data_IF_729441227913
#
_entry.id   IF_729441227913
#
_cell.length_a   1.000
_cell.length_b   1.000
_cell.length_c   1.000
_cell.angle_alpha   90.00
_cell.angle_beta   90.00
_cell.angle_gamma   90.00
#
_symmetry.space_group_name_H-M   'P 1'
#
loop_
_entity.id
_entity.type
_entity.pdbx_description
1 polymer ?
#
# COMPACT_ATOMS: atom_id res chain seq x y z
N UNK A 1 21.78 -13.40 -5.58
CA UNK A 1 21.04 -13.11 -5.09
C UNK A 1 20.28 -11.58 -4.97
N UNK A 2 19.59 -11.70 -5.55
CA UNK A 2 18.77 -10.51 -5.81
C UNK A 2 18.03 -9.53 -5.15
N UNK A 3 18.21 -8.36 -5.35
CA UNK A 3 17.67 -7.17 -4.18
C UNK A 3 17.45 -5.92 -4.75
N UNK A 4 17.25 -5.09 -4.08
CA UNK A 4 15.95 -3.90 -4.73
C UNK A 4 16.27 -2.59 -3.60
N UNK A 5 16.80 -1.79 -4.54
CA UNK A 5 17.45 -0.39 -3.91
C UNK A 5 15.89 0.37 -4.19
N UNK A 6 15.53 2.05 -3.13
CA UNK A 6 14.90 2.56 -3.66
C UNK A 6 15.43 3.58 -4.98
N UNK A 7 16.44 3.87 -5.59
CA UNK A 7 17.23 4.58 -6.43
C UNK A 7 17.02 3.37 -8.03
N UNK A 8 17.23 2.50 -7.67
CA UNK A 8 17.06 1.15 -8.22
C UNK A 8 15.78 0.48 -8.79
N UNK A 9 14.81 1.01 -7.85
CA UNK A 9 13.21 0.50 -8.39
C UNK A 9 12.61 1.35 -9.48
N UNK A 10 11.29 0.54 -9.66
CA UNK A 10 10.90 1.35 -10.75
C UNK A 10 9.82 2.88 -10.12
N UNK A 11 9.91 3.67 -10.76
CA UNK A 11 9.43 4.63 -9.77
C UNK A 11 7.79 4.91 -10.74
N UNK A 12 6.81 4.94 -9.94
CA UNK A 12 5.68 5.38 -10.58
C UNK A 12 5.02 6.42 -9.45
N UNK A 13 4.87 7.95 -10.03
CA UNK A 13 4.11 8.83 -9.09
C UNK A 13 3.17 8.98 -9.53
N UNK A 14 2.45 8.92 -8.16
CA UNK A 14 0.63 9.20 -8.52
C UNK A 14 0.25 10.58 -7.64
N UNK A 15 1.36 11.62 -7.20
CA UNK A 15 1.02 12.97 -6.77
C UNK A 15 1.05 12.53 -5.30
N UNK A 16 0.02 12.02 -4.84
CA UNK A 16 -0.09 11.70 -3.38
C UNK A 16 0.59 10.70 -3.01
N UNK A 17 0.98 9.82 -3.61
CA UNK A 17 2.16 8.96 -3.29
C UNK A 17 3.09 8.36 -4.27
N UNK A 18 4.00 8.49 -3.86
CA UNK A 18 5.10 8.17 -4.63
C UNK A 18 5.41 6.58 -4.41
N UNK A 19 5.43 5.51 -5.71
CA UNK A 19 6.17 4.00 -5.51
C UNK A 19 7.37 3.61 -6.05
N UNK A 20 7.93 3.42 -5.47
CA UNK A 20 9.27 2.66 -6.08
C UNK A 20 9.08 0.76 -5.66
N UNK A 21 9.26 0.52 -6.83
CA UNK A 21 8.75 -1.40 -6.76
C UNK A 21 9.28 -1.79 -8.03
N UNK A 22 10.00 -3.40 -7.55
CA UNK A 22 10.06 -4.57 -8.38
C UNK A 22 10.04 -5.50 -7.97
N UNK A 23 9.63 -6.78 -8.77
CA UNK A 23 9.40 -7.92 -8.28
C UNK A 23 10.42 -8.70 -7.86
N UNK A 24 10.75 -9.47 -6.82
CA UNK A 24 11.49 -10.34 -6.45
C UNK A 24 10.87 -11.13 -6.51
N UNK A 25 11.23 -12.79 -6.94
CA UNK A 25 10.82 -13.79 -7.39
C UNK A 25 9.79 -14.69 -6.15
N UNK A 26 8.15 -14.18 -7.24
CA UNK A 26 7.02 -14.02 -6.40
C UNK A 26 6.39 -12.82 -5.54
N UNK A 27 6.94 -11.86 -5.57
CA UNK A 27 6.74 -10.93 -4.32
C UNK A 27 6.85 -9.80 -4.97
N UNK A 28 6.19 -8.74 -4.74
CA UNK A 28 6.39 -7.33 -5.37
C UNK A 28 7.20 -6.60 -4.07
N UNK A 29 8.12 -6.18 -4.04
CA UNK A 29 8.79 -5.16 -2.68
C UNK A 29 8.55 -4.02 -3.52
N UNK A 30 7.76 -2.69 -2.51
CA UNK A 30 7.44 -1.68 -2.71
C UNK A 30 8.18 -0.54 -1.87
N UNK A 31 8.70 0.28 -2.17
CA UNK A 31 9.13 1.47 -0.94
C UNK A 31 8.14 2.55 -1.42
N UNK A 32 7.04 2.94 -0.69
CA UNK A 32 5.42 3.50 -0.56
C UNK A 32 6.10 4.96 0.08
N UNK A 33 5.89 6.26 -0.35
CA UNK A 33 6.06 7.39 0.45
C UNK A 33 5.10 7.60 0.17
N UNK A 34 3.60 8.44 1.17
CA UNK A 34 2.44 8.82 1.18
C UNK A 34 2.61 10.20 1.45
N UNK A 35 2.60 11.33 0.31
CA UNK A 35 3.13 12.59 0.73
C UNK A 35 2.11 13.28 1.34
N UNK A 36 0.98 12.68 1.34
CA UNK A 36 -0.17 13.30 2.12
C UNK A 36 -0.88 12.41 3.29
N UNK A 37 -1.46 12.81 3.93
CA UNK A 37 -2.86 11.60 5.19
C UNK A 37 -3.74 11.34 3.68
N UNK A 38 -3.72 10.10 3.65
CA UNK A 38 -4.98 9.38 2.61
C UNK A 38 -5.45 8.00 3.49
N UNK A 39 -6.72 8.61 2.80
CA UNK A 39 -7.42 7.22 3.40
C UNK A 39 -7.86 6.59 2.20
N UNK A 40 -7.79 5.53 2.27
CA UNK A 40 -8.16 4.31 0.97
C UNK A 40 -8.87 3.71 0.78
N UNK A 41 -9.76 3.75 1.70
CA UNK A 41 -11.11 3.47 1.69
C UNK A 41 -12.12 3.74 0.27
N UNK A 42 -11.99 4.41 -0.37
CA UNK A 42 -13.14 5.00 -1.29
C UNK A 42 -12.30 4.16 -2.72
N UNK A 43 -11.08 4.29 -2.56
CA UNK A 43 -10.17 3.32 -3.54
C UNK A 43 -10.37 1.85 -3.77
N UNK A 44 -10.59 0.92 -2.43
CA UNK A 44 -11.20 -0.23 -2.21
C UNK A 44 -12.30 -0.33 -2.70
N UNK A 45 -13.19 0.40 -3.31
CA UNK A 45 -14.80 0.35 -3.17
C UNK A 45 -14.88 -0.63 -4.39
N UNK A 46 -15.90 -1.97 -4.23
CA UNK A 46 -16.21 -2.81 -5.35
C UNK A 46 -15.28 -4.24 -4.69
N UNK A 47 -13.86 -3.98 -4.01
CA UNK A 47 -13.53 -5.53 -3.45
C UNK A 47 -14.02 -6.18 -2.26
N UNK A 48 -13.98 -7.43 -1.94
CA UNK A 48 -14.85 -7.89 -1.12
C UNK A 48 -14.67 -7.49 0.14
N UNK A 49 -16.12 -6.70 0.62
CA UNK A 49 -16.07 -5.78 2.08
C UNK A 49 -15.35 -4.37 1.48
N UNK A 50 -15.22 -3.83 0.46
CA UNK A 50 -14.86 -3.20 0.33
C UNK A 50 -13.41 -3.19 1.21
N UNK A 51 -12.75 -3.61 1.19
CA UNK A 51 -11.38 -4.02 1.91
C UNK A 51 -9.94 -4.72 0.62
N UNK A 52 -8.44 -4.53 0.96
CA UNK A 52 -7.96 -4.76 -0.23
C UNK A 52 -7.72 -6.22 0.81
N UNK A 53 -7.90 -7.10 -0.51
CA UNK A 53 -7.39 -8.88 -0.31
C UNK A 53 -6.13 -9.18 -0.50
N UNK A 54 -5.25 -8.61 -0.64
CA UNK A 54 -3.75 -8.80 -0.47
C UNK A 54 -3.13 -8.32 0.68
N UNK A 55 -2.79 -9.95 1.41
CA UNK A 55 -1.75 -9.81 2.51
C UNK A 55 -0.47 -8.95 2.08
N UNK A 56 0.07 -8.32 2.94
CA UNK A 56 1.53 -7.60 3.03
C UNK A 56 1.86 -8.03 4.02
N UNK A 57 3.11 -7.86 4.17
CA UNK A 57 4.64 -8.11 5.42
C UNK A 57 5.11 -6.22 5.27
N UNK A 58 5.93 -5.42 6.17
CA UNK A 58 6.51 -4.70 5.94
C UNK A 58 6.92 -3.95 7.64
N UNK A 59 7.53 -2.98 6.89
CA UNK A 59 8.12 -2.29 7.66
C UNK A 59 8.14 -0.64 7.34
N UNK A 60 7.96 0.21 8.77
CA UNK A 60 7.61 1.53 8.78
C UNK A 60 8.77 2.06 9.07
N UNK A 61 9.47 2.75 7.69
CA UNK A 61 10.58 3.86 7.65
C UNK A 61 10.51 4.83 8.37
N UNK A 62 9.84 5.77 8.13
CA UNK A 62 9.53 6.88 8.81
C UNK A 62 7.57 7.04 8.88
N UNK A 63 7.21 7.77 9.87
CA UNK A 63 5.95 8.18 10.07
C UNK A 63 5.26 7.29 11.04
N UNK A 64 3.92 7.08 9.90
CA UNK A 64 2.63 6.36 10.66
C UNK A 64 2.02 5.90 9.83
N UNK A 65 1.13 5.19 9.91
CA UNK A 65 -0.04 4.53 8.86
C UNK A 65 -0.90 3.33 9.81
N UNK A 66 -1.74 4.03 9.93
CA UNK A 66 -3.32 3.43 10.27
C UNK A 66 -3.99 2.94 9.83
N UNK A 67 -4.80 1.10 10.51
CA UNK A 67 -4.89 0.59 9.21
C UNK A 67 -6.64 -0.20 10.33
N UNK A 68 -7.12 -0.02 9.76
CA UNK A 68 -8.18 -0.78 10.04
C UNK A 68 -8.16 -2.34 9.56
N UNK A 69 -8.70 -3.33 10.33
CA UNK A 69 -9.31 -4.93 10.13
C UNK A 69 -9.89 -5.61 10.81
N UNK A 70 -11.44 -5.39 10.02
CA UNK A 70 -12.58 -5.64 10.53
C UNK A 70 -13.22 -4.18 11.53
N UNK A 71 -13.52 -4.30 13.01
CA UNK A 71 -13.74 -3.48 13.72
C UNK A 71 -12.72 -3.23 14.45
N UNK A 72 -11.67 -3.62 14.35
CA UNK A 72 -10.01 -2.78 14.99
C UNK A 72 -9.26 -1.96 14.48
N UNK A 73 -8.38 -0.93 14.43
CA UNK A 73 -7.68 -0.08 14.23
C UNK A 73 -6.38 -0.60 15.05
N UNK A 74 -5.08 -0.51 14.15
CA UNK A 74 -3.99 -0.27 14.22
C UNK A 74 -3.20 0.80 14.21
N UNK A 75 -2.11 1.63 14.61
CA UNK A 75 -1.23 2.40 14.04
C UNK A 75 0.21 1.78 13.85
N UNK A 76 0.82 1.47 12.82
CA UNK A 76 2.27 1.23 12.97
C UNK A 76 2.91 2.73 12.69
N UNK A 77 3.90 2.65 13.53
CA UNK A 77 5.17 3.70 13.83
C UNK A 77 6.47 3.23 12.92
N UNK A 78 7.35 4.41 12.73
CA UNK A 78 8.42 4.12 12.39
C UNK A 78 9.34 2.85 13.83
N UNK A 79 10.13 1.95 12.75
CA UNK A 79 10.78 0.96 13.29
C UNK A 79 9.83 -0.44 13.69
N UNK A 80 8.35 0.10 13.08
CA UNK A 80 7.44 -1.39 13.14
C UNK A 80 7.69 -2.10 12.06
N UNK A 81 7.64 -3.51 11.95
CA UNK A 81 7.70 -4.41 11.18
C UNK A 81 5.67 -5.13 11.56
N UNK A 82 5.20 -5.23 10.04
CA UNK A 82 3.77 -5.58 10.35
C UNK A 82 3.50 -6.71 9.11
N UNK A 83 2.53 -7.30 9.94
CA UNK A 83 1.40 -8.18 8.35
C UNK A 83 0.03 -7.69 8.64
N UNK A 84 -0.50 -7.63 7.23
CA UNK A 84 -1.87 -7.04 7.19
C UNK A 84 -2.37 -8.27 6.58
N UNK A 85 -3.12 -9.02 6.63
CA UNK A 85 -4.17 -9.58 6.64
C UNK A 85 -5.12 -9.50 5.32
N UNK A 86 -5.48 -10.18 4.63
CA UNK A 86 -7.24 -9.98 3.80
C UNK A 86 -8.09 -9.72 4.30
N UNK A 87 -8.52 -8.43 3.96
CA UNK A 87 -9.76 -7.32 4.94
C UNK A 87 -8.88 -6.16 5.28
N UNK A 88 -8.14 -5.84 5.34
CA UNK A 88 -7.51 -4.81 5.86
C UNK A 88 -7.87 -3.06 4.98
N UNK A 89 -8.06 -2.11 5.00
CA UNK A 89 -8.46 -0.91 4.70
C UNK A 89 -7.43 0.02 5.68
N UNK A 90 -6.51 0.44 4.79
CA UNK A 90 -5.66 2.05 5.12
C UNK A 90 -6.56 3.30 5.79
N UNK A 91 -6.42 3.90 6.68
CA UNK A 91 -7.43 5.07 6.85
C UNK A 91 -6.71 6.18 7.05
N UNK A 92 -5.12 6.09 7.39
CA UNK A 92 -4.51 7.60 7.06
C UNK A 92 -3.11 6.91 7.85
N UNK A 93 -2.50 8.89 7.45
CA UNK A 93 -1.17 8.26 7.96
C UNK A 93 -0.37 9.66 7.87
N UNK A 94 0.45 9.80 8.82
CA UNK A 94 0.88 11.29 8.72
C UNK A 94 1.69 11.60 7.32
N UNK A 95 1.56 12.84 6.66
CA UNK A 95 2.24 13.19 5.47
C UNK A 95 3.78 12.78 5.83
N UNK A 96 4.34 12.51 4.38
CA UNK A 96 5.56 11.96 4.16
C UNK A 96 6.08 10.73 5.04
N UNK A 97 4.91 9.78 5.47
CA UNK A 97 5.29 8.32 5.87
C UNK A 97 5.76 7.69 4.69
N UNK A 98 7.19 6.67 5.02
CA UNK A 98 7.58 6.09 4.13
C UNK A 98 7.26 5.00 4.90
N UNK A 99 6.92 3.87 4.07
CA UNK A 99 6.75 2.05 4.39
C UNK A 99 7.62 1.53 3.29
N UNK A 100 8.06 0.56 3.65
CA UNK A 100 8.80 -0.99 3.04
C UNK A 100 7.41 -2.17 2.86
N UNK A 101 7.08 -2.47 1.67
CA UNK A 101 5.57 -3.33 1.59
C UNK A 101 6.67 -4.35 0.93
N UNK A 102 6.34 -5.64 1.24
CA UNK A 102 6.68 -7.19 0.45
C UNK A 102 4.97 -7.71 0.36
N UNK A 103 4.90 -7.51 -0.83
CA UNK A 103 2.95 -8.42 -1.12
C UNK A 103 3.28 -9.42 -2.40
N UNK A 104 2.82 -10.59 -2.38
CA UNK A 104 2.67 -11.89 -3.51
C UNK A 104 1.72 -10.73 -4.66
N UNK A 105 2.54 -11.39 -5.87
CA UNK A 105 2.58 -10.50 -7.21
C UNK A 105 0.70 -10.64 -7.71
N UNK A 106 0.75 -11.56 -8.04
CA UNK A 106 -0.07 -12.14 -8.21
C UNK A 106 -1.81 -11.14 -7.49
N UNK A 107 -1.42 -11.63 -5.82
CA UNK A 107 -2.66 -10.98 -5.34
C UNK A 107 -2.48 -9.65 -5.49
N UNK A 108 -1.29 -8.95 -5.90
CA UNK A 108 -1.46 -7.64 -5.52
C UNK A 108 -2.06 -6.71 -7.25
N UNK A 109 -1.61 -7.78 -8.16
CA UNK A 109 -2.01 -7.40 -9.45
C UNK A 109 -3.76 -7.58 -9.48
N UNK A 110 -4.63 -8.23 -8.94
CA UNK A 110 -6.17 -8.42 -8.66
C UNK A 110 -6.51 -6.96 -8.12
N UNK A 111 -5.88 -6.27 -7.04
CA UNK A 111 -6.19 -5.49 -6.14
C UNK A 111 -5.96 -4.62 -6.94
N UNK A 112 -4.69 -4.19 -7.55
CA UNK A 112 -4.25 -2.86 -7.91
C UNK A 112 -5.43 -3.25 -9.77
N UNK A 113 -5.76 -3.89 -10.28
CA UNK A 113 -7.04 -3.29 -11.05
C UNK A 113 -7.90 -2.59 -10.59
N UNK A 114 -8.87 -3.47 -9.58
CA UNK A 114 -9.94 -2.65 -8.82
C UNK A 114 -9.22 -0.90 -8.53
N UNK A 115 -8.36 -1.14 -8.07
CA UNK A 115 -7.93 0.56 -7.73
C UNK A 115 -7.67 1.39 -8.35
N UNK A 116 -7.35 0.66 -9.86
CA UNK A 116 -6.63 1.43 -10.75
C UNK A 116 -8.12 1.57 -11.59
N UNK A 117 -9.03 1.19 -11.65
CA UNK A 117 -10.23 1.58 -11.80
C UNK A 117 -11.22 2.62 -11.30
N UNK A 118 -10.92 2.70 -9.84
CA UNK A 118 -11.77 3.38 -8.59
C UNK A 118 -10.75 5.04 -8.96
N UNK A 119 -9.29 4.63 -9.14
CA UNK A 119 -8.81 6.17 -9.31
C UNK A 119 -9.52 6.74 -10.39
N UNK A 120 -9.11 6.23 -11.89
CA UNK A 120 -9.36 6.54 -13.02
C UNK A 120 -11.34 6.99 -13.02
N UNK A 121 -11.92 6.91 -12.38
CA UNK A 121 -13.51 6.95 -12.13
C UNK A 121 -13.30 8.46 -11.45
N UNK A 122 -12.56 8.39 -10.13
CA UNK A 122 -12.42 9.82 -9.35
C UNK A 122 -11.74 10.39 -9.95
N UNK A 123 -10.72 10.21 -10.86
CA UNK A 123 -10.19 11.52 -11.76
C UNK A 123 -11.10 11.67 -12.75
N UNK A 124 -12.55 11.44 -13.87
CA UNK A 124 -12.97 11.48 -14.71
C UNK A 124 -14.24 12.42 -14.06
N UNK A 125 -14.18 12.57 -12.91
CA UNK A 125 -15.48 12.65 -12.29
C UNK A 125 -15.17 13.99 -11.37
#
# INVERSE_FOLDING_TARGET
>A
MPKISQDSAQLEDYGMVEDRHADLDGYTVSFTTFRQDIDHGPILKGLPDDSCQCPHWGYVLRGSWTVRQGDREETFQTGDAFYMPPGHVPLGNEPGSQVLIFSPTQELRKTEEVIMKNVQAMQAG
#
